data_IF_807594387619
#
_entry.id   IF_807594387619
#
_cell.length_a   1.000
_cell.length_b   1.000
_cell.length_c   1.000
_cell.angle_alpha   90.00
_cell.angle_beta   90.00
_cell.angle_gamma   90.00
#
_symmetry.space_group_name_H-M   'P 1'
#
loop_
_entity.id
_entity.type
_entity.pdbx_description
1 polymer ?
#
# COMPACT_ATOMS: atom_id res chain seq x y z
N UNK A 1 17.11 -19.10 27.45
CA UNK A 1 16.98 -20.28 26.17
C UNK A 1 17.02 -19.22 24.93
N UNK A 2 18.07 -19.25 24.20
CA UNK A 2 18.52 -19.01 23.16
C UNK A 2 18.08 -19.42 22.12
N UNK A 3 17.07 -19.01 21.38
CA UNK A 3 16.16 -19.62 20.04
C UNK A 3 16.93 -19.76 18.73
N UNK A 4 17.68 -21.12 19.19
CA UNK A 4 18.37 -21.63 17.59
C UNK A 4 17.41 -21.05 16.89
N UNK A 5 19.10 -20.52 16.31
CA UNK A 5 18.78 -19.96 15.01
C UNK A 5 18.35 -21.12 13.83
N UNK A 6 17.27 -21.56 13.60
CA UNK A 6 16.63 -22.83 13.03
C UNK A 6 16.61 -21.91 10.82
N UNK A 7 17.60 -22.88 10.52
CA UNK A 7 17.24 -22.36 9.36
C UNK A 7 17.79 -23.53 8.25
N UNK A 8 16.41 -23.72 7.14
CA UNK A 8 16.48 -24.94 6.02
C UNK A 8 17.17 -23.96 4.32
N UNK A 9 18.06 -24.84 4.12
CA UNK A 9 18.97 -24.91 2.75
C UNK A 9 18.55 -25.19 1.84
N UNK A 10 17.73 -24.23 0.89
CA UNK A 10 17.23 -25.12 -0.50
C UNK A 10 18.02 -24.44 -2.01
N UNK A 11 18.31 -25.85 -2.56
CA UNK A 11 18.78 -26.06 -3.96
C UNK A 11 17.81 -25.81 -4.82
N UNK A 12 17.83 -24.74 -5.61
CA UNK A 12 17.15 -23.99 -6.25
C UNK A 12 17.96 -23.40 -7.40
N UNK A 13 17.45 -23.96 -8.76
CA UNK A 13 18.43 -23.82 -10.19
C UNK A 13 20.01 -23.63 -10.21
N UNK A 14 20.53 -24.77 -9.13
CA UNK A 14 22.01 -24.43 -8.94
C UNK A 14 22.73 -23.41 -7.62
N UNK A 15 21.53 -22.75 -7.28
CA UNK A 15 21.97 -21.79 -6.09
C UNK A 15 21.37 -22.85 -4.47
N UNK A 16 21.75 -22.48 -3.77
CA UNK A 16 21.68 -22.72 -2.08
C UNK A 16 20.98 -21.20 -1.82
N UNK A 17 20.07 -21.48 -1.58
CA UNK A 17 19.01 -20.37 -0.90
C UNK A 17 18.67 -21.15 0.85
N UNK A 18 19.24 -19.75 1.59
CA UNK A 18 18.82 -20.26 3.11
C UNK A 18 17.40 -19.57 3.41
N UNK A 19 16.64 -20.60 4.01
CA UNK A 19 15.30 -20.11 4.30
C UNK A 19 15.74 -19.89 5.81
N UNK A 20 15.61 -18.75 6.63
CA UNK A 20 15.88 -18.10 7.88
C UNK A 20 14.17 -18.39 8.41
N UNK A 21 14.36 -19.51 9.72
CA UNK A 21 12.70 -19.70 10.92
C UNK A 21 11.81 -20.28 9.86
N UNK A 22 12.06 -21.52 9.15
CA UNK A 22 11.05 -21.85 7.74
C UNK A 22 10.28 -22.15 8.62
N UNK A 23 9.70 -22.90 10.42
CA UNK A 23 8.82 -22.94 10.82
C UNK A 23 7.89 -21.79 11.36
N UNK A 24 8.63 -20.50 10.91
CA UNK A 24 7.74 -19.29 11.39
C UNK A 24 6.20 -19.30 10.87
N UNK A 25 5.48 -19.45 12.02
CA UNK A 25 4.36 -18.99 11.26
C UNK A 25 3.46 -17.74 11.08
N UNK A 26 3.41 -17.94 9.41
CA UNK A 26 2.96 -16.90 8.44
C UNK A 26 1.30 -16.38 8.89
N UNK A 27 0.59 -17.28 8.68
CA UNK A 27 -0.98 -17.68 8.68
C UNK A 27 -0.60 -18.08 9.99
N UNK A 28 -1.69 -17.75 11.24
CA UNK A 28 -1.57 -18.32 12.56
C UNK A 28 -3.35 -18.69 12.77
N UNK A 29 -3.71 -18.08 12.32
CA UNK A 29 -5.13 -17.64 12.79
C UNK A 29 -5.73 -18.50 12.15
N UNK A 30 -6.23 -18.76 10.70
CA UNK A 30 -7.35 -19.56 10.23
C UNK A 30 -6.47 -21.06 9.62
N UNK A 31 -5.51 -20.77 8.81
CA UNK A 31 -4.61 -21.92 7.72
C UNK A 31 -3.58 -22.60 8.30
N UNK A 32 -2.89 -21.95 9.21
CA UNK A 32 -1.64 -22.42 9.92
C UNK A 32 -0.56 -22.56 9.12
N UNK A 33 -0.13 -22.01 8.26
CA UNK A 33 0.92 -21.89 7.24
C UNK A 33 2.18 -21.17 7.86
N UNK A 34 3.20 -21.73 7.85
CA UNK A 34 4.59 -21.44 7.85
C UNK A 34 5.16 -20.80 6.87
N UNK A 35 6.43 -20.27 7.38
CA UNK A 35 7.29 -19.16 5.69
C UNK A 35 7.69 -20.45 5.15
N UNK A 36 8.36 -21.79 5.53
CA UNK A 36 8.49 -22.68 4.47
C UNK A 36 7.39 -23.22 3.54
N UNK A 37 5.93 -22.69 3.81
CA UNK A 37 4.96 -23.51 3.21
C UNK A 37 4.62 -22.00 1.80
N UNK A 38 5.06 -21.11 2.52
CA UNK A 38 4.96 -19.67 1.56
C UNK A 38 5.98 -20.49 0.42
N UNK A 39 7.28 -20.48 0.78
CA UNK A 39 8.13 -20.54 0.23
C UNK A 39 7.99 -21.83 -1.33
N UNK A 40 7.50 -22.98 -0.49
CA UNK A 40 7.16 -23.90 -1.07
C UNK A 40 6.09 -23.85 -2.60
N UNK A 41 5.13 -22.59 -1.95
CA UNK A 41 4.31 -22.42 -2.92
C UNK A 41 4.93 -21.44 -3.96
N UNK A 42 5.39 -20.59 -3.78
CA UNK A 42 6.09 -19.60 -4.64
C UNK A 42 6.90 -20.31 -5.81
N UNK A 43 7.31 -21.63 -5.09
CA UNK A 43 8.41 -22.47 -5.95
C UNK A 43 7.36 -23.29 -6.81
N UNK A 44 6.26 -23.76 -6.45
CA UNK A 44 5.21 -24.80 -7.20
C UNK A 44 4.54 -23.96 -8.18
N UNK A 45 4.38 -22.30 -8.50
CA UNK A 45 4.00 -21.92 -9.59
C UNK A 45 5.03 -20.96 -10.05
N UNK A 46 6.11 -20.94 -9.78
CA UNK A 46 7.13 -19.66 -10.15
C UNK A 46 7.27 -19.66 -11.67
N UNK A 47 7.03 -20.53 -12.42
CA UNK A 47 6.98 -20.04 -14.02
C UNK A 47 6.00 -18.70 -13.98
N UNK A 48 4.74 -18.60 -13.60
CA UNK A 48 3.46 -17.75 -13.23
C UNK A 48 3.59 -16.92 -12.73
N UNK A 49 4.72 -16.87 -11.07
CA UNK A 49 5.16 -15.64 -10.69
C UNK A 49 5.84 -14.85 -11.15
N UNK A 50 7.18 -15.42 -12.04
CA UNK A 50 8.13 -14.82 -12.88
C UNK A 50 7.72 -14.63 -13.76
N UNK A 51 6.57 -14.77 -14.60
CA UNK A 51 5.85 -14.03 -15.45
C UNK A 51 5.54 -12.57 -15.36
N UNK A 52 4.78 -12.10 -14.77
CA UNK A 52 4.17 -11.06 -14.10
C UNK A 52 5.30 -10.24 -13.36
N UNK A 53 6.58 -11.00 -13.36
CA UNK A 53 7.83 -10.03 -12.64
C UNK A 53 8.99 -9.54 -13.32
N UNK A 54 8.95 -10.81 -14.33
CA UNK A 54 10.08 -10.93 -15.03
C UNK A 54 10.95 -9.62 -15.53
N UNK A 55 12.79 -9.29 -15.22
CA UNK A 55 12.87 -8.31 -15.62
C UNK A 55 12.00 -6.77 -14.94
N UNK A 56 11.45 -6.63 -13.95
CA UNK A 56 10.96 -5.60 -13.56
C UNK A 56 11.67 -5.21 -12.49
N UNK A 57 11.68 -4.39 -11.69
CA UNK A 57 12.13 -3.78 -10.46
C UNK A 57 10.72 -3.65 -9.40
N UNK A 58 11.27 -4.21 -7.97
CA UNK A 58 10.22 -4.66 -7.30
C UNK A 58 10.36 -4.00 -6.18
N UNK A 59 9.22 -3.43 -5.71
CA UNK A 59 9.16 -2.84 -4.42
C UNK A 59 8.73 -4.18 -3.48
N UNK A 60 9.36 -4.59 -2.12
CA UNK A 60 9.42 -5.28 -1.16
C UNK A 60 8.29 -4.84 -0.30
N UNK A 61 7.01 -5.45 -0.29
CA UNK A 61 6.06 -5.26 0.44
C UNK A 61 6.65 -6.50 2.39
N UNK A 62 7.26 -6.14 2.90
CA UNK A 62 7.48 -7.17 3.79
C UNK A 62 6.40 -7.40 5.10
N UNK A 63 6.66 -8.78 5.68
CA UNK A 63 5.53 -8.66 6.17
C UNK A 63 6.82 -9.84 7.53
N UNK A 64 7.64 -8.80 8.63
CA UNK A 64 8.68 -9.53 9.06
C UNK A 64 8.10 -10.26 10.53
N UNK A 65 6.89 -9.73 10.67
CA UNK A 65 6.19 -10.82 11.96
C UNK A 65 5.01 -11.21 11.68
N UNK A 66 4.85 -12.20 10.33
CA UNK A 66 4.02 -12.58 9.17
C UNK A 66 2.45 -11.94 8.41
N UNK A 67 2.04 -12.13 7.99
CA UNK A 67 0.91 -12.14 7.09
C UNK A 67 -0.12 -11.31 8.14
N UNK A 68 0.01 -11.84 8.72
CA UNK A 68 -1.31 -11.55 10.16
C UNK A 68 -0.70 -9.67 11.01
N UNK A 69 0.60 -9.57 10.92
CA UNK A 69 1.36 -8.01 11.40
C UNK A 69 1.21 -7.20 10.29
N UNK A 70 1.65 -6.01 10.77
CA UNK A 70 2.13 -4.83 10.05
C UNK A 70 2.94 -5.04 8.89
N UNK A 71 2.95 -4.75 7.82
CA UNK A 71 3.84 -4.56 6.51
C UNK A 71 4.45 -3.05 6.79
N UNK A 72 5.72 -3.36 6.08
CA UNK A 72 6.41 -2.13 5.82
C UNK A 72 6.76 -2.21 4.01
N UNK A 73 6.81 -0.72 3.49
CA UNK A 73 7.46 -1.14 1.97
C UNK A 73 8.76 -0.82 2.47
N UNK A 74 9.69 -1.55 1.41
CA UNK A 74 10.88 -1.87 1.44
C UNK A 74 11.31 -1.19 -0.27
N UNK A 75 11.61 0.25 -0.50
CA UNK A 75 12.07 0.40 -1.66
C UNK A 75 13.28 0.16 -2.35
N UNK A 76 13.98 0.01 -1.30
CA UNK A 76 15.55 -0.37 -1.42
C UNK A 76 16.06 -1.68 -1.33
N UNK A 77 16.47 -2.26 -2.03
CA UNK A 77 17.34 -3.48 -1.87
C UNK A 77 18.16 -3.43 -0.43
N UNK A 78 18.07 -5.06 0.18
CA UNK A 78 18.67 -4.60 1.50
C UNK A 78 20.51 -4.87 0.81
N UNK A 79 21.22 -4.51 2.15
CA UNK A 79 22.16 -4.28 1.71
C UNK A 79 23.28 -5.55 1.67
N UNK A 80 22.61 -6.83 2.00
CA UNK A 80 22.69 -8.06 1.99
C UNK A 80 22.29 -8.69 0.62
N UNK A 81 21.91 -8.01 -0.19
CA UNK A 81 21.76 -8.46 -1.50
C UNK A 81 22.63 -10.02 -2.13
N UNK A 82 22.04 -10.86 -2.05
CA UNK A 82 23.28 -11.67 -2.94
C UNK A 82 24.06 -11.06 -4.51
N UNK A 83 25.35 -11.52 -4.38
CA UNK A 83 26.03 -11.23 -5.70
C UNK A 83 25.05 -11.46 -7.32
N UNK A 84 24.08 -12.47 -7.18
CA UNK A 84 23.63 -13.32 -8.08
C UNK A 84 22.41 -12.52 -8.30
N UNK A 85 22.11 -11.42 -7.69
CA UNK A 85 20.56 -11.25 -7.69
C UNK A 85 21.11 -9.81 -8.29
N UNK A 86 20.15 -9.48 -9.23
CA UNK A 86 20.21 -8.36 -10.15
C UNK A 86 19.12 -7.14 -9.35
N UNK A 87 20.13 -5.90 -9.44
CA UNK A 87 19.74 -4.84 -9.03
C UNK A 87 19.66 -3.66 -9.97
N UNK A 88 18.55 -2.81 -9.78
CA UNK A 88 18.67 -1.29 -10.58
C UNK A 88 18.06 0.11 -9.95
N UNK A 89 18.38 0.63 -10.75
CA UNK A 89 18.46 2.48 -10.19
C UNK A 89 17.37 3.05 -10.44
N UNK A 90 16.78 3.57 -9.50
CA UNK A 90 15.41 3.81 -10.04
C UNK A 90 15.23 5.28 -10.01
N UNK A 91 14.68 6.33 -10.63
CA UNK A 91 14.37 7.56 -10.32
C UNK A 91 12.89 8.27 -10.39
N UNK A 92 12.83 8.61 -8.68
CA UNK A 92 11.31 9.17 -8.63
C UNK A 92 11.12 10.62 -8.75
N UNK A 93 10.04 11.05 -9.67
CA UNK A 93 9.25 12.50 -9.67
C UNK A 93 9.71 12.88 -8.37
N UNK A 94 10.29 12.91 -7.11
CA UNK A 94 10.49 13.52 -6.11
C UNK A 94 12.06 14.02 -6.09
N UNK A 95 12.27 13.43 -7.30
CA UNK A 95 13.94 13.57 -7.23
C UNK A 95 14.92 12.32 -6.49
N UNK A 96 14.50 11.82 -5.78
CA UNK A 96 14.79 10.30 -4.81
C UNK A 96 15.41 9.73 -5.87
N UNK A 97 16.35 8.82 -5.88
CA UNK A 97 16.58 7.50 -6.14
C UNK A 97 16.97 6.05 -5.37
N UNK A 98 16.52 5.40 -5.57
CA UNK A 98 16.54 3.59 -5.06
C UNK A 98 17.00 2.67 -6.16
N UNK A 99 17.97 1.76 -5.63
CA UNK A 99 18.49 0.86 -6.12
C UNK A 99 17.30 -0.15 -5.37
N UNK A 100 16.49 -0.62 -6.61
CA UNK A 100 15.44 -1.61 -5.92
C UNK A 100 15.96 -2.90 -7.11
N UNK A 101 15.55 -4.09 -6.44
CA UNK A 101 16.10 -5.48 -6.76
C UNK A 101 14.91 -6.27 -8.42
N UNK A 102 15.64 -7.00 -8.60
CA UNK A 102 15.11 -7.43 -10.46
C UNK A 102 15.19 -9.01 -9.89
N UNK A 103 13.77 -10.00 -10.33
CA UNK A 103 13.76 -10.90 -9.83
C UNK A 103 13.32 -11.73 -11.06
N UNK A 104 14.24 -12.56 -11.57
CA UNK A 104 14.74 -13.12 -12.68
C UNK A 104 14.18 -15.19 -13.13
N UNK A 105 14.56 -15.23 -11.39
CA UNK A 105 14.53 -16.59 -11.76
C UNK A 105 13.94 -17.44 -10.48
N UNK A 106 13.25 -19.19 -10.02
CA UNK A 106 13.12 -19.23 -8.75
C UNK A 106 13.86 -19.14 -7.59
N UNK A 107 15.49 -18.52 -7.13
CA UNK A 107 16.04 -18.90 -6.62
C UNK A 107 16.23 -17.14 -6.13
N UNK A 108 15.33 -16.32 -6.49
CA UNK A 108 15.72 -14.85 -6.20
C UNK A 108 14.15 -14.63 -5.93
N UNK A 109 13.37 -15.63 -6.20
CA UNK A 109 11.80 -15.14 -6.08
C UNK A 109 11.83 -16.08 -4.39
N UNK A 110 12.73 -17.27 -4.35
CA UNK A 110 12.62 -17.87 -2.64
C UNK A 110 13.08 -16.82 -1.57
N UNK A 111 14.23 -16.51 -2.28
CA UNK A 111 15.19 -15.41 -1.23
C UNK A 111 14.30 -14.22 -0.93
N UNK A 112 13.61 -13.40 -1.55
CA UNK A 112 12.38 -12.21 -1.48
C UNK A 112 11.57 -12.69 -0.68
N UNK A 113 11.06 -14.20 -0.68
CA UNK A 113 9.95 -14.26 -0.16
C UNK A 113 10.35 -14.56 1.03
N UNK A 114 11.55 -15.38 1.43
CA UNK A 114 12.36 -15.64 2.78
C UNK A 114 12.79 -13.99 3.95
N UNK A 115 12.81 -13.49 2.95
CA UNK A 115 12.38 -11.72 3.62
C UNK A 115 11.31 -11.02 3.95
N UNK A 116 10.34 -12.05 3.82
CA UNK A 116 9.02 -11.55 4.75
C UNK A 116 8.30 -11.38 3.59
N UNK A 117 8.63 -10.75 1.98
CA UNK A 117 8.12 -10.31 0.96
C UNK A 117 6.66 -11.20 0.77
N UNK A 118 5.43 -11.53 0.97
CA UNK A 118 4.69 -12.58 0.33
C UNK A 118 3.63 -11.95 -0.72
N UNK A 119 3.35 -10.31 -0.84
CA UNK A 119 2.61 -9.95 -1.95
C UNK A 119 4.14 -9.25 -3.05
N UNK A 120 4.20 -9.31 -4.48
CA UNK A 120 5.30 -9.19 -5.32
C UNK A 120 4.78 -7.68 -6.44
N UNK A 121 5.41 -6.59 -5.68
CA UNK A 121 5.07 -5.35 -6.38
C UNK A 121 6.15 -4.61 -7.32
N UNK A 122 5.56 -5.05 -8.36
CA UNK A 122 6.39 -4.64 -9.87
C UNK A 122 6.29 -3.23 -10.39
N UNK A 123 7.19 -2.62 -10.86
CA UNK A 123 6.95 -1.60 -11.70
C UNK A 123 6.59 -2.00 -12.90
N UNK A 124 5.41 -0.63 -13.75
CA UNK A 124 4.77 -1.09 -15.46
C UNK A 124 6.09 -1.19 -15.54
N UNK A 125 7.23 -1.32 -15.49
CA UNK A 125 8.37 -0.73 -16.36
C UNK A 125 9.25 -2.27 -16.17
N UNK A 126 10.13 -2.26 -17.25
CA UNK A 126 11.27 -3.60 -17.95
C UNK A 126 12.83 -2.76 -16.99
N UNK A 127 13.60 -3.52 -16.18
CA UNK A 127 14.95 -2.76 -15.98
C UNK A 127 15.63 -2.18 -17.00
N UNK A 128 15.36 -2.67 -18.05
CA UNK A 128 16.09 -1.97 -19.16
C UNK A 128 15.95 -0.48 -19.83
N UNK A 129 14.27 -0.37 -19.56
CA UNK A 129 13.64 0.77 -20.02
C UNK A 129 12.99 1.55 -18.51
N UNK A 130 13.56 2.60 -18.03
CA UNK A 130 12.70 2.74 -16.58
C UNK A 130 11.58 3.75 -16.69
N UNK A 131 11.83 4.38 -17.92
CA UNK A 131 11.04 5.56 -18.42
C UNK A 131 9.51 5.41 -19.29
N UNK A 132 9.31 4.05 -20.00
CA UNK A 132 8.34 3.56 -20.94
C UNK A 132 7.78 2.36 -20.59
N UNK A 133 6.98 2.65 -19.50
CA UNK A 133 5.43 1.24 -19.46
C UNK A 133 5.59 0.30 -20.35
N UNK A 134 5.62 -0.76 -20.30
CA UNK A 134 4.99 -1.92 -20.76
C UNK A 134 4.04 -2.65 -20.82
N UNK A 135 3.13 -1.68 -19.67
CA UNK A 135 2.13 -2.15 -19.20
C UNK A 135 0.78 -1.29 -18.64
N UNK A 136 -0.07 -1.01 -19.38
CA UNK A 136 -1.58 -0.42 -18.95
C UNK A 136 -1.72 -1.41 -17.64
N UNK A 137 -2.38 -1.14 -16.57
CA UNK A 137 -3.26 -1.28 -15.85
C UNK A 137 -4.47 -0.67 -15.85
N UNK A 138 -5.58 -2.07 -15.63
CA UNK A 138 -7.13 -1.53 -15.04
C UNK A 138 -6.85 -2.02 -13.63
N UNK A 139 -7.11 -1.12 -12.70
CA UNK A 139 -7.50 -1.90 -11.24
C UNK A 139 -8.85 -1.39 -10.90
N UNK A 140 -9.74 -2.64 -11.07
CA UNK A 140 -11.19 -2.75 -10.73
C UNK A 140 -11.68 -2.54 -9.27
N UNK A 141 -11.43 -1.39 -8.52
CA UNK A 141 -11.15 -1.57 -6.93
C UNK A 141 -12.88 -0.87 -6.59
N UNK A 142 -13.47 -2.00 -6.10
CA UNK A 142 -14.58 -1.70 -5.87
C UNK A 142 -15.31 -1.34 -4.40
N UNK A 143 -15.99 0.03 -4.55
CA UNK A 143 -16.48 0.47 -3.12
C UNK A 143 -17.44 -0.52 -1.94
N UNK A 144 -17.43 -0.11 -0.62
CA UNK A 144 -17.97 -0.49 0.72
C UNK A 144 -19.31 -1.22 0.40
N UNK A 145 -19.63 -2.36 0.18
CA UNK A 145 -20.99 -3.10 -0.15
C UNK A 145 -21.17 -3.40 -1.49
N UNK A 146 -20.47 -3.48 -2.62
CA UNK A 146 -20.33 -3.28 -3.64
C UNK A 146 -20.20 -4.94 -4.08
N UNK A 147 -20.95 -5.51 -4.79
CA UNK A 147 -21.43 -7.29 -4.89
C UNK A 147 -19.90 -7.36 -5.94
N UNK A 148 -19.50 -8.83 -5.40
CA UNK A 148 -18.76 -9.18 -6.45
C UNK A 148 -19.09 -9.32 -8.08
N UNK A 149 -20.20 -9.68 -8.07
CA UNK A 149 -21.02 -9.67 -9.37
C UNK A 149 -20.73 -8.49 -10.47
N UNK A 150 -21.05 -7.12 -9.18
CA UNK A 150 -20.74 -5.89 -9.79
C UNK A 150 -19.33 -5.67 -10.51
N UNK A 151 -18.40 -5.93 -9.73
CA UNK A 151 -16.66 -6.49 -10.27
C UNK A 151 -16.45 -7.40 -11.49
N UNK A 152 -17.32 -8.22 -11.71
CA UNK A 152 -17.04 -9.12 -12.82
C UNK A 152 -17.87 -8.66 -14.06
N UNK A 153 -18.98 -7.70 -13.75
CA UNK A 153 -19.85 -6.90 -14.85
C UNK A 153 -19.17 -5.98 -16.00
N UNK A 154 -18.33 -5.33 -14.44
CA UNK A 154 -17.68 -3.79 -14.73
C UNK A 154 -16.19 -4.54 -15.84
N UNK A 155 -15.65 -5.97 -15.22
CA UNK A 155 -14.04 -6.34 -15.86
C UNK A 155 -14.64 -7.04 -17.39
N UNK A 156 -16.23 -7.52 -17.25
CA UNK A 156 -16.63 -7.74 -18.69
C UNK A 156 -16.67 -6.67 -19.62
N UNK A 157 -17.22 -5.42 -19.11
CA UNK A 157 -17.28 -4.17 -20.21
C UNK A 157 -15.87 -3.72 -20.48
N UNK A 158 -14.58 -4.07 -19.42
CA UNK A 158 -13.79 -3.10 -20.02
C UNK A 158 -12.89 -4.86 -21.09
N UNK A 159 -13.25 -5.75 -20.89
CA UNK A 159 -12.92 -6.75 -21.97
C UNK A 159 -13.46 -6.30 -23.50
N UNK A 160 -14.44 -5.98 -23.00
CA UNK A 160 -15.54 -5.52 -24.73
C UNK A 160 -14.35 -4.15 -25.07
N UNK A 161 -14.45 -3.72 -23.92
CA UNK A 161 -13.65 -1.93 -24.47
C UNK A 161 -12.25 -2.38 -24.88
N UNK A 162 -11.74 -3.20 -24.20
CA UNK A 162 -10.16 -3.48 -24.78
C UNK A 162 -10.24 -3.29 -26.03
N UNK A 163 -11.04 -4.91 -26.54
CA UNK A 163 -10.86 -5.75 -27.50
C UNK A 163 -11.30 -4.33 -29.09
N UNK A 164 -12.43 -3.62 -28.78
CA UNK A 164 -12.63 -2.16 -29.49
C UNK A 164 -11.07 -1.46 -29.87
N UNK A 165 -10.56 -1.55 -29.31
CA UNK A 165 -9.21 -0.84 -28.93
C UNK A 165 -7.82 -1.37 -29.64
N UNK A 166 -8.46 -2.95 -30.27
CA UNK A 166 -7.22 -3.59 -30.47
C UNK A 166 -6.25 -3.82 -29.61
N UNK A 167 -6.53 -3.88 -27.90
CA UNK A 167 -5.89 -4.61 -27.02
C UNK A 167 -6.51 -5.80 -26.34
N UNK A 168 -5.87 -6.13 -25.89
CA UNK A 168 -5.70 -7.79 -25.15
C UNK A 168 -5.30 -7.81 -23.87
N UNK A 169 -6.08 -7.63 -23.25
CA UNK A 169 -6.60 -7.66 -21.40
C UNK A 169 -6.43 -9.22 -20.92
N UNK A 170 -6.10 -9.44 -19.62
CA UNK A 170 -5.39 -10.32 -18.73
C UNK A 170 -5.70 -10.31 -18.10
N UNK A 171 -7.20 -11.28 -17.57
CA UNK A 171 -7.68 -10.93 -16.09
C UNK A 171 -7.00 -11.66 -15.03
N UNK A 172 -7.38 -10.97 -13.57
CA UNK A 172 -6.90 -11.81 -12.56
C UNK A 172 -7.56 -11.05 -11.49
N UNK A 173 -7.79 -11.99 -10.36
CA UNK A 173 -8.64 -11.46 -9.17
C UNK A 173 -7.46 -10.37 -8.45
N UNK A 174 -7.61 -9.74 -8.10
CA UNK A 174 -6.59 -8.80 -6.64
C UNK A 174 -6.48 -9.81 -5.58
N UNK A 175 -6.62 -10.66 -5.37
CA UNK A 175 -6.86 -11.59 -4.33
C UNK A 175 -7.20 -11.03 -2.85
N UNK A 176 -8.15 -9.69 -3.22
CA UNK A 176 -9.24 -9.39 -2.06
C UNK A 176 -10.34 -8.81 -2.58
N UNK A 177 -10.75 -7.60 -2.92
CA UNK A 177 -12.37 -7.76 -3.38
C UNK A 177 -12.38 -6.93 -4.81
N UNK A 178 -11.27 -6.77 -5.16
CA UNK A 178 -10.88 -6.66 -6.67
C UNK A 178 -10.60 -6.99 -7.87
N UNK A 179 -10.51 -6.63 -9.13
CA UNK A 179 -10.00 -7.46 -9.89
C UNK A 179 -8.83 -6.61 -10.48
N UNK A 180 -8.14 -7.13 -11.06
CA UNK A 180 -6.99 -6.42 -12.32
C UNK A 180 -7.21 -6.83 -13.78
N UNK A 181 -7.25 -5.85 -14.55
CA UNK A 181 -7.08 -6.31 -15.64
C UNK A 181 -5.42 -5.83 -16.67
N UNK A 182 -4.42 -6.82 -16.54
CA UNK A 182 -3.55 -6.14 -17.34
C UNK A 182 -2.77 -6.43 -18.84
N UNK A 183 -2.43 -4.98 -19.74
CA UNK A 183 -2.59 -4.84 -20.73
C UNK A 183 -1.36 -4.75 -20.97
N UNK A 184 -0.36 -5.60 -21.81
CA UNK A 184 0.83 -5.67 -22.60
C UNK A 184 0.95 -4.49 -23.93
N UNK A 185 1.58 -3.39 -23.73
CA UNK A 185 1.79 -2.45 -24.73
C UNK A 185 2.89 -1.98 -25.07
N UNK A 186 3.20 -1.63 -26.22
CA UNK A 186 4.62 -1.44 -26.65
C UNK A 186 5.11 -0.33 -25.81
N UNK A 187 6.23 -0.43 -25.62
CA UNK A 187 7.43 0.59 -24.34
C UNK A 187 7.53 2.17 -25.02
N UNK A 188 6.73 2.63 -25.89
CA UNK A 188 7.53 3.65 -26.45
C UNK A 188 6.31 5.24 -25.96
N UNK A 189 5.23 5.04 -24.88
CA UNK A 189 4.75 6.08 -24.44
C UNK A 189 5.19 6.14 -22.90
N UNK A 190 5.24 7.60 -22.73
CA UNK A 190 5.71 7.58 -21.16
C UNK A 190 4.32 7.23 -19.85
N UNK A 191 4.73 7.50 -18.90
CA UNK A 191 3.61 7.22 -17.57
C UNK A 191 2.95 8.25 -17.63
N UNK A 192 3.06 9.46 -18.56
CA UNK A 192 1.82 10.48 -18.55
C UNK A 192 0.94 10.00 -19.58
N UNK A 193 1.53 9.74 -20.55
CA UNK A 193 0.45 8.64 -21.77
C UNK A 193 -0.27 7.78 -21.47
N UNK A 194 0.67 6.85 -20.94
CA UNK A 194 -0.19 5.62 -20.57
C UNK A 194 -1.32 5.61 -19.20
N UNK A 195 -0.89 6.80 -18.27
CA UNK A 195 -2.14 7.24 -17.28
C UNK A 195 -3.52 7.82 -17.77
N UNK A 196 -3.13 8.64 -19.42
CA UNK A 196 -3.86 9.18 -19.98
C UNK A 196 -4.93 8.41 -20.36
N UNK A 197 -3.96 7.08 -21.04
CA UNK A 197 -4.91 6.29 -21.63
C UNK A 197 -6.23 6.04 -20.74
N UNK A 198 -5.27 5.48 -19.63
CA UNK A 198 -6.37 4.70 -18.42
C UNK A 198 -7.26 5.47 -18.19
N UNK A 199 -7.02 6.52 -17.82
CA UNK A 199 -8.21 8.09 -17.39
C UNK A 199 -9.36 7.93 -18.71
N UNK A 200 -9.02 7.65 -19.54
CA UNK A 200 -9.87 7.57 -20.88
C UNK A 200 -10.63 6.54 -20.94
N UNK A 201 -9.98 5.23 -21.04
CA UNK A 201 -10.55 3.91 -20.38
C UNK A 201 -11.66 3.93 -19.69
N UNK A 202 -11.06 4.63 -17.87
CA UNK A 202 -12.13 4.92 -16.97
C UNK A 202 -13.13 5.22 -17.43
N UNK A 203 -13.52 6.59 -17.99
CA UNK A 203 -14.22 6.93 -18.28
C UNK A 203 -15.22 6.87 -19.31
N UNK A 204 -14.63 5.76 -20.18
CA UNK A 204 -15.38 5.26 -21.32
C UNK A 204 -16.24 3.80 -20.89
N UNK A 205 -15.69 2.89 -19.51
CA UNK A 205 -16.03 2.05 -18.76
C UNK A 205 -17.73 3.24 -18.07
N UNK A 206 -17.28 3.87 -17.38
CA UNK A 206 -18.07 4.94 -16.59
C UNK A 206 -19.78 5.11 -17.57
N UNK A 207 -19.13 5.48 -18.77
CA UNK A 207 -20.23 6.13 -19.78
C UNK A 207 -20.92 4.66 -20.10
N UNK A 208 -20.43 3.27 -20.26
CA UNK A 208 -20.87 2.51 -20.72
C UNK A 208 -22.00 1.84 -19.33
N UNK A 209 -21.35 1.69 -18.20
CA UNK A 209 -22.03 1.22 -16.44
C UNK A 209 -22.33 2.19 -15.91
N UNK A 210 -23.34 3.10 -16.23
CA UNK A 210 -22.81 4.41 -15.22
C UNK A 210 -23.59 3.85 -13.92
N UNK A 211 -24.25 2.96 -13.62
CA UNK A 211 -24.97 2.96 -12.29
C UNK A 211 -23.52 1.65 -11.94
N UNK A 212 -22.42 1.10 -12.39
CA UNK A 212 -21.27 -0.09 -11.70
C UNK A 212 -20.10 0.43 -11.41
N UNK A 213 -19.84 1.42 -12.72
CA UNK A 213 -18.43 2.16 -12.54
C UNK A 213 -18.23 3.32 -12.43
N UNK A 214 -17.00 4.27 -11.99
CA UNK A 214 -16.64 5.12 -11.38
C UNK A 214 -15.48 5.59 -11.67
N UNK A 215 -15.18 6.64 -12.35
CA UNK A 215 -13.79 7.61 -12.77
C UNK A 215 -13.61 8.45 -11.97
N UNK A 216 -14.23 8.45 -10.81
CA UNK A 216 -14.12 9.75 -9.83
C UNK A 216 -12.81 10.09 -9.02
N UNK A 217 -11.82 10.37 -8.86
CA UNK A 217 -11.03 10.42 -7.80
C UNK A 217 -11.67 10.63 -6.69
N UNK A 218 -12.40 11.40 -6.27
CA UNK A 218 -12.58 11.96 -4.49
C UNK A 218 -13.46 10.68 -4.69
N UNK A 219 -13.42 9.95 -3.21
CA UNK A 219 -14.14 8.74 -2.54
C UNK A 219 -15.69 9.18 -2.22
N UNK A 220 -15.74 10.32 -2.16
CA UNK A 220 -17.01 11.09 -1.72
C UNK A 220 -18.19 11.06 -3.03
N UNK A 221 -17.71 11.04 -4.11
CA UNK A 221 -18.28 11.00 -5.65
C UNK A 221 -18.12 9.62 -6.02
N UNK A 222 -17.44 8.43 -5.73
CA UNK A 222 -17.44 7.31 -5.72
C UNK A 222 -18.81 6.63 -5.91
N UNK A 223 -19.08 5.66 -6.63
CA UNK A 223 -19.89 4.70 -6.88
C UNK A 223 -19.22 3.70 -7.18
N UNK A 224 -20.27 2.25 -6.71
CA UNK A 224 -19.96 1.29 -7.49
C UNK A 224 -18.17 0.84 -7.26
N UNK A 225 -17.77 0.26 -8.69
CA UNK A 225 -16.26 -0.33 -8.78
C UNK A 225 -15.61 0.90 -9.27
N UNK A 226 -14.05 1.48 -8.71
CA UNK A 226 -13.54 2.60 -9.01
C UNK A 226 -12.77 2.13 -10.33
N UNK A 227 -12.79 2.39 -11.22
CA UNK A 227 -11.16 2.66 -12.13
C UNK A 227 -9.85 3.35 -11.62
N UNK A 228 -9.20 2.59 -10.71
CA UNK A 228 -8.17 3.43 -10.09
C UNK A 228 -6.74 3.18 -11.65
N UNK A 229 -6.86 4.71 -12.50
CA UNK A 229 -6.09 5.05 -13.52
C UNK A 229 -4.63 5.20 -12.76
N UNK A 230 -4.54 6.25 -11.68
CA UNK A 230 -3.63 6.37 -10.80
C UNK A 230 -2.74 5.09 -10.81
N UNK A 231 -3.01 3.87 -10.69
CA UNK A 231 -2.08 2.51 -10.75
C UNK A 231 -0.65 2.58 -11.82
N UNK A 232 -1.23 3.63 -12.95
CA UNK A 232 -0.75 3.90 -14.44
C UNK A 232 0.88 5.05 -13.63
N UNK A 233 1.00 5.76 -12.91
CA UNK A 233 1.53 6.99 -12.64
C UNK A 233 2.99 6.32 -12.17
N UNK A 234 3.89 7.66 -12.52
CA UNK A 234 5.52 6.43 -12.10
C UNK A 234 5.66 6.67 -10.36
N UNK A 235 6.11 5.03 -9.95
CA UNK A 235 6.77 5.07 -8.73
C UNK A 235 5.13 4.42 -8.57
N UNK A 236 4.21 3.78 -9.01
CA UNK A 236 3.24 3.06 -8.91
C UNK A 236 3.41 1.22 -8.97
N UNK A 237 3.19 0.51 -8.23
CA UNK A 237 3.14 -0.94 -7.79
C UNK A 237 1.77 -1.50 -7.39
N UNK A 238 1.63 -2.53 -8.45
CA UNK A 238 0.37 -3.23 -8.46
C UNK A 238 0.89 -4.89 -7.76
N UNK A 239 -0.60 -5.34 -7.35
CA UNK A 239 0.39 -6.58 -7.00
C UNK A 239 0.22 -7.85 -7.81
N UNK A 240 1.34 -8.44 -7.91
CA UNK A 240 1.28 -9.67 -9.57
C UNK A 240 0.60 -10.55 -9.19
N UNK A 241 0.61 -11.20 -10.21
CA UNK A 241 -0.11 -12.67 -10.68
C UNK A 241 0.56 -13.15 -9.61
N UNK A 242 -0.16 -14.34 -9.12
CA UNK A 242 0.53 -15.09 -8.11
C UNK A 242 0.80 -14.57 -6.39
N UNK A 243 0.46 -13.70 -6.56
CA UNK A 243 0.91 -13.24 -5.14
C UNK A 243 0.21 -13.53 -3.68
N UNK A 244 0.75 -13.62 -2.86
CA UNK A 244 -0.02 -14.27 -1.60
C UNK A 244 -0.38 -12.70 -0.69
N UNK A 245 -1.96 -12.32 -0.64
CA UNK A 245 -2.53 -11.68 0.33
C UNK A 245 -2.45 -11.76 1.94
N UNK A 246 -2.51 -10.82 2.81
CA UNK A 246 -2.20 -11.08 3.84
C UNK A 246 -3.43 -11.30 4.70
N UNK A 247 -4.46 -12.06 3.73
CA UNK A 247 -5.76 -12.37 4.48
C UNK A 247 -5.60 -13.82 5.16
N UNK A 248 -6.80 -13.51 6.11
CA UNK A 248 -6.95 -14.77 7.35
C UNK A 248 -6.71 -16.42 5.86
N UNK A 249 -7.10 -15.95 5.38
CA UNK A 249 -7.47 -17.57 4.40
C UNK A 249 -6.17 -17.92 3.16
N UNK A 250 -5.01 -16.95 2.97
CA UNK A 250 -3.97 -16.85 2.81
C UNK A 250 -4.63 -17.19 1.38
N UNK A 251 -5.53 -15.95 0.42
CA UNK A 251 -5.78 -15.69 -1.07
C UNK A 251 -4.65 -15.01 -1.79
N UNK A 252 -4.67 -15.40 -2.90
CA UNK A 252 -3.77 -15.50 -4.27
C UNK A 252 -4.17 -14.43 -5.49
N UNK A 253 -3.69 -14.00 -5.74
CA UNK A 253 -4.06 -12.59 -6.56
C UNK A 253 -4.04 -14.01 -7.79
N UNK A 254 -5.26 -14.69 -8.72
CA UNK A 254 -4.97 -15.23 -9.59
C UNK A 254 -4.75 -14.98 -11.04
N UNK A 255 -4.28 -15.25 -11.68
CA UNK A 255 -4.75 -15.31 -12.75
C UNK A 255 -6.05 -15.76 -13.68
N UNK A 256 -6.78 -15.72 -14.46
CA UNK A 256 -7.89 -16.31 -14.56
C UNK A 256 -8.16 -16.37 -16.53
N UNK A 257 -8.20 -17.18 -17.56
CA UNK A 257 -9.51 -16.90 -18.45
C UNK A 257 -10.51 -16.20 -18.48
N UNK A 258 -10.52 -15.29 -19.74
CA UNK A 258 -11.78 -14.41 -19.50
C UNK A 258 -13.32 -15.63 -19.48
N UNK A 259 -13.44 -16.99 -19.91
CA UNK A 259 -14.99 -17.48 -19.72
C UNK A 259 -14.30 -18.08 -18.04
N UNK A 260 -13.75 -18.00 -17.80
CA UNK A 260 -13.70 -17.95 -16.13
C UNK A 260 -14.22 -17.04 -15.23
N UNK A 261 -14.25 -15.72 -15.32
CA UNK A 261 -14.68 -14.28 -15.13
C UNK A 261 -15.95 -14.31 -14.69
N UNK A 262 -17.11 -14.57 -15.42
CA UNK A 262 -18.17 -14.73 -15.24
C UNK A 262 -18.94 -15.64 -13.80
N UNK A 263 -17.87 -16.64 -13.25
CA UNK A 263 -18.60 -17.76 -12.19
C UNK A 263 -17.04 -18.04 -11.67
N UNK A 264 -16.16 -17.03 -10.89
CA UNK A 264 -14.81 -17.06 -10.32
C UNK A 264 -15.47 -16.56 -9.04
N UNK A 265 -15.22 -16.95 -7.89
CA UNK A 265 -14.82 -16.39 -6.60
C UNK A 265 -13.45 -16.35 -6.20
N UNK A 266 -13.12 -15.07 -5.63
CA UNK A 266 -11.92 -14.56 -4.85
C UNK A 266 -11.77 -15.69 -3.65
N UNK A 267 -12.23 -16.29 -3.07
CA UNK A 267 -12.42 -17.07 -2.09
C UNK A 267 -11.48 -18.62 -2.18
N UNK A 268 -12.06 -18.94 -3.36
CA UNK A 268 -11.50 -19.99 -4.35
C UNK A 268 -9.98 -20.40 -4.38
N UNK A 269 -9.35 -19.19 -4.62
CA UNK A 269 -8.07 -18.82 -4.79
C UNK A 269 -7.34 -18.80 -3.65
N UNK A 270 -6.87 -19.99 -3.09
CA UNK A 270 -5.98 -19.70 -1.67
C UNK A 270 -4.38 -20.57 -1.84
N UNK A 271 -3.86 -20.15 -1.43
CA UNK A 271 -2.65 -20.53 -1.00
C UNK A 271 -2.38 -22.42 -1.14
N UNK A 272 -3.97 -22.95 -0.74
CA UNK A 272 -3.44 -24.24 -0.98
C UNK A 272 -4.24 -25.06 -1.95
N UNK A 273 -5.00 -24.30 -2.97
CA UNK A 273 -6.28 -24.61 -4.18
C UNK A 273 -5.30 -24.33 -5.16
N UNK A 274 -4.20 -23.01 -5.08
CA UNK A 274 -3.78 -22.68 -6.78
C UNK A 274 -3.12 -23.30 -7.28
N UNK A 275 -1.91 -24.51 -6.35
CA UNK A 275 -0.67 -25.10 -6.84
C UNK A 275 -1.45 -25.84 -7.56
N UNK A 276 -2.67 -26.89 -7.64
CA UNK A 276 -2.94 -28.23 -7.86
C UNK A 276 -4.08 -27.48 -9.48
N UNK A 277 -4.50 -25.76 -8.88
CA UNK A 277 -4.79 -25.50 -9.94
C UNK A 277 -3.97 -25.16 -11.56
N UNK A 278 -2.79 -24.58 -10.68
CA UNK A 278 -1.79 -24.17 -11.61
C UNK A 278 -1.33 -25.46 -12.66
N UNK A 279 -0.65 -26.90 -11.91
CA UNK A 279 -0.46 -27.77 -12.22
C UNK A 279 -1.29 -28.35 -13.07
N UNK A 280 -2.70 -28.36 -13.15
CA UNK A 280 -3.51 -28.81 -13.72
C UNK A 280 -3.64 -28.04 -15.37
N UNK A 281 -3.76 -26.23 -15.48
CA UNK A 281 -4.32 -25.23 -15.93
C UNK A 281 -3.35 -24.87 -16.65
N UNK A 282 -1.96 -24.77 -16.08
CA UNK A 282 -0.59 -23.64 -16.35
C UNK A 282 -1.22 -22.77 -16.00
N UNK A 283 -0.71 -21.51 -16.48
CA UNK A 283 -0.63 -19.92 -16.05
C UNK A 283 -1.78 -19.86 -17.44
N UNK A 284 -2.37 -19.13 -17.11
CA UNK A 284 -3.42 -18.46 -18.30
C UNK A 284 -2.81 -17.28 -18.56
N UNK A 285 -1.82 -16.32 -17.90
CA UNK A 285 -0.87 -15.34 -18.42
C UNK A 285 0.10 -15.85 -19.03
N UNK A 286 0.55 -16.84 -19.62
CA UNK A 286 1.72 -17.49 -19.84
C UNK A 286 2.34 -16.76 -21.19
N UNK A 287 1.46 -16.25 -21.92
CA UNK A 287 1.86 -15.75 -23.32
C UNK A 287 1.51 -14.39 -22.70
N UNK A 288 1.28 -13.36 -22.25
CA UNK A 288 1.70 -12.13 -21.52
C UNK A 288 2.00 -11.00 -22.57
N UNK A 289 3.35 -11.11 -22.66
CA UNK A 289 4.20 -10.82 -22.88
C UNK A 289 4.74 -11.09 -25.16
N UNK A 290 3.40 -11.67 -25.32
CA UNK A 290 3.59 -12.08 -26.59
C UNK A 290 3.52 -11.52 -27.87
N UNK A 291 1.98 -10.62 -27.20
CA UNK A 291 1.55 -9.52 -28.28
C UNK A 291 1.43 -7.94 -27.85
N UNK A 292 2.01 -7.11 -27.50
CA UNK A 292 2.05 -5.85 -27.14
C UNK A 292 1.08 -4.83 -28.07
N UNK A 293 0.21 -3.79 -27.41
CA UNK A 293 -0.75 -3.35 -27.83
C UNK A 293 -0.34 -2.12 -28.24
N UNK A 294 -1.45 -1.47 -29.35
CA UNK A 294 -0.64 -0.19 -29.18
C UNK A 294 -1.46 0.84 -28.69
N UNK A 295 -1.44 1.91 -28.05
CA UNK A 295 -1.87 2.84 -27.20
C UNK A 295 -3.06 4.31 -27.95
N UNK A 296 -2.16 4.20 -29.59
CA UNK A 296 -2.93 5.13 -30.13
C UNK A 296 -4.37 5.47 -30.29
N UNK A 297 -5.42 4.13 -30.51
CA UNK A 297 -6.54 4.28 -30.05
C UNK A 297 -7.17 5.05 -28.63
N UNK A 298 -6.64 4.69 -28.19
CA UNK A 298 -7.06 5.39 -26.36
C UNK A 298 -6.80 6.52 -26.45
N UNK A 299 -5.13 7.08 -27.20
CA UNK A 299 -4.73 8.82 -26.94
C UNK A 299 -5.42 9.29 -28.22
N UNK A 300 -6.06 8.93 -28.95
CA UNK A 300 -7.30 9.80 -29.86
C UNK A 300 -8.36 10.04 -29.12
N UNK A 301 -9.04 8.81 -28.52
CA UNK A 301 -10.19 9.22 -27.64
C UNK A 301 -9.87 10.15 -26.29
N UNK A 302 -8.50 10.12 -25.67
CA UNK A 302 -8.09 11.07 -24.87
C UNK A 302 -8.54 12.26 -25.36
N UNK A 303 -7.75 12.86 -26.53
CA UNK A 303 -7.82 14.07 -27.26
C UNK A 303 -9.14 14.72 -27.56
N UNK A 304 -10.37 13.49 -27.97
CA UNK A 304 -11.46 13.90 -27.89
C UNK A 304 -12.04 14.13 -27.00
N UNK A 305 -11.95 13.33 -26.00
CA UNK A 305 -12.05 13.73 -24.53
C UNK A 305 -11.75 15.02 -23.76
N UNK A 306 -10.47 15.62 -24.22
CA UNK A 306 -10.09 16.93 -24.20
C UNK A 306 -10.69 17.77 -24.64
N UNK A 307 -11.14 17.78 -25.94
CA UNK A 307 -11.58 19.04 -27.15
C UNK A 307 -13.12 18.90 -26.40
N UNK A 308 -13.73 18.03 -26.16
CA UNK A 308 -14.52 18.55 -25.60
C UNK A 308 -14.86 18.72 -24.45
N UNK A 309 -14.06 18.98 -23.37
CA UNK A 309 -13.70 19.87 -22.26
C UNK A 309 -13.20 19.06 -21.00
N UNK A 310 -13.04 17.30 -21.42
CA UNK A 310 -12.87 16.59 -20.24
C UNK A 310 -11.37 16.58 -19.83
N UNK A 311 -11.44 18.01 -19.12
CA UNK A 311 -9.87 17.98 -18.60
C UNK A 311 -9.10 16.41 -17.99
N UNK A 312 -7.82 16.81 -17.46
CA UNK A 312 -6.49 15.85 -17.03
C UNK A 312 -7.83 15.51 -15.19
N UNK A 313 -7.52 14.35 -14.76
CA UNK A 313 -7.66 14.34 -13.20
C UNK A 313 -6.75 14.36 -12.16
N UNK A 314 -7.06 14.56 -11.05
CA UNK A 314 -5.89 14.43 -9.92
C UNK A 314 -4.81 13.59 -10.11
N UNK A 315 -3.74 14.24 -10.06
CA UNK A 315 -2.61 12.93 -9.97
C UNK A 315 -2.45 12.61 -8.00
N UNK A 316 -1.81 11.34 -8.44
CA UNK A 316 -1.21 11.09 -6.70
C UNK A 316 -0.68 12.00 -6.05
N UNK A 317 -0.89 12.12 -4.22
CA UNK A 317 -0.69 13.08 -3.86
C UNK A 317 0.74 13.70 -3.87
N UNK A 318 1.79 12.92 -4.06
CA UNK A 318 3.41 13.27 -3.94
C UNK A 318 3.45 14.04 -5.65
N UNK A 319 3.19 14.22 -6.46
CA UNK A 319 2.93 14.99 -8.03
C UNK A 319 2.46 16.19 -7.93
N UNK A 320 2.85 17.31 -8.61
CA UNK A 320 2.71 18.55 -8.28
C UNK A 320 1.03 18.68 -8.57
N UNK A 321 0.28 19.45 -7.55
CA UNK A 321 -1.06 19.78 -8.00
C UNK A 321 -1.42 20.75 -9.40
N UNK A 322 -2.54 19.96 -9.99
CA UNK A 322 -2.88 20.98 -11.27
C UNK A 322 -3.51 22.18 -10.53
N UNK A 323 -3.73 23.32 -11.40
CA UNK A 323 -3.93 24.78 -11.48
C UNK A 323 -5.86 24.45 -11.05
N UNK A 324 -6.24 25.12 -9.88
CA UNK A 324 -7.63 24.89 -9.56
C UNK A 324 -7.71 23.30 -8.90
N UNK A 325 -7.03 22.13 -8.90
CA UNK A 325 -6.89 21.44 -8.35
C UNK A 325 -7.58 21.35 -6.23
N UNK A 326 -8.96 21.09 -5.92
CA UNK A 326 -9.17 20.73 -4.64
C UNK A 326 -8.41 20.04 -3.81
N UNK A 327 -7.94 20.25 -2.45
CA UNK A 327 -7.41 19.84 -1.42
C UNK A 327 -7.34 18.58 -1.59
N UNK A 328 -6.27 17.81 -2.18
CA UNK A 328 -6.25 16.45 -2.00
C UNK A 328 -6.05 15.49 -0.96
N UNK A 329 -6.54 16.07 0.28
CA UNK A 329 -6.80 16.11 1.46
C UNK A 329 -7.94 16.11 2.23
N UNK A 330 -9.39 15.74 2.06
CA UNK A 330 -10.26 16.45 2.83
C UNK A 330 -10.21 16.33 3.83
N UNK A 331 -10.61 17.84 4.94
CA UNK A 331 -10.91 17.99 6.39
C UNK A 331 -11.59 17.01 6.62
N UNK A 332 -10.99 16.46 7.31
CA UNK A 332 -11.51 15.04 8.13
C UNK A 332 -13.09 15.49 8.87
N UNK A 333 -13.43 16.95 8.76
CA UNK A 333 -14.32 16.74 9.06
C UNK A 333 -15.37 18.32 8.10
N UNK A 334 -16.26 18.42 7.66
CA UNK A 334 -17.20 19.75 7.00
C UNK A 334 -17.10 20.52 7.55
N UNK A 335 -16.37 21.72 7.83
CA UNK A 335 -16.55 22.63 8.42
C UNK A 335 -17.70 23.39 8.37
N UNK A 336 -18.86 23.49 8.85
CA UNK A 336 -20.20 24.10 8.67
C UNK A 336 -19.31 25.57 8.52
N UNK A 337 -19.35 26.19 7.33
CA UNK A 337 -19.22 27.75 6.88
C UNK A 337 -20.46 28.45 7.71
N UNK A 338 -20.58 28.64 9.06
CA UNK A 338 -20.90 30.31 9.31
C UNK A 338 -19.85 31.35 8.56
N UNK A 339 -20.34 32.09 7.78
CA UNK A 339 -20.09 33.29 7.93
C UNK A 339 -19.34 34.41 8.79
N UNK A 340 -18.40 34.05 9.55
CA UNK A 340 -17.49 34.79 10.96
C UNK A 340 -16.06 34.67 10.42
N UNK A 341 -15.99 35.64 10.17
CA UNK A 341 -14.14 36.07 9.88
C UNK A 341 -13.45 35.55 11.09
N UNK A 342 -12.50 34.51 10.68
CA UNK A 342 -11.85 33.61 11.69
C UNK A 342 -10.61 34.31 11.71
N UNK A 343 -10.21 35.42 13.03
CA UNK A 343 -9.18 35.75 13.16
C UNK A 343 -8.36 34.90 13.46
N UNK A 344 -6.88 34.44 12.78
CA UNK A 344 -5.83 33.52 13.06
C UNK A 344 -5.87 33.39 14.27
N UNK A 345 -5.78 32.39 15.17
CA UNK A 345 -5.83 31.99 16.15
C UNK A 345 -4.15 31.88 16.45
N UNK A 346 -3.78 33.09 17.42
CA UNK A 346 -2.37 33.17 18.00
C UNK A 346 -1.72 31.60 18.72
N UNK A 347 -1.05 31.01 18.34
CA UNK A 347 -0.65 30.07 19.28
C UNK A 347 -0.64 30.16 20.73
N UNK A 348 -1.29 29.71 21.74
CA UNK A 348 -1.56 30.29 23.15
C UNK A 348 -0.11 29.99 23.36
N UNK A 349 0.05 31.47 24.00
CA UNK A 349 1.87 31.07 25.24
C UNK A 349 1.44 30.61 26.47
N UNK A 350 0.27 29.96 26.52
CA UNK A 350 0.27 29.25 27.60
C UNK A 350 0.99 27.62 27.86
N UNK A 351 1.78 27.31 29.01
CA UNK A 351 2.18 26.41 28.96
C UNK A 351 1.60 25.23 28.48
N UNK A 352 1.76 24.36 28.44
CA UNK A 352 1.56 23.08 28.15
C UNK A 352 2.24 22.38 29.18
N UNK A 353 1.10 21.38 30.24
CA UNK A 353 1.44 20.51 30.70
C UNK A 353 1.68 19.48 30.43
N UNK A 354 2.93 18.40 31.00
CA UNK A 354 2.66 16.97 30.46
C UNK A 354 2.25 16.75 31.50
N UNK A 355 1.03 15.78 31.38
CA UNK A 355 0.84 14.81 32.90
C UNK A 355 0.86 13.25 32.55
N UNK A 356 0.91 12.43 31.64
CA UNK A 356 1.62 11.84 31.72
C UNK A 356 2.05 10.95 30.39
N UNK A 357 3.08 9.79 30.70
CA UNK A 357 3.36 9.25 29.61
C UNK A 357 3.68 7.60 29.58
N UNK A 358 3.32 7.30 29.29
CA UNK A 358 2.91 5.99 29.00
C UNK A 358 2.77 5.19 27.78
N UNK A 359 3.40 3.96 27.24
CA UNK A 359 3.48 3.44 26.06
C UNK A 359 1.76 2.15 25.94
N UNK A 360 0.80 2.44 27.21
CA UNK A 360 -0.22 2.12 27.37
C UNK A 360 -0.89 3.21 27.36
N UNK A 361 -1.82 3.36 26.23
CA UNK A 361 -2.45 4.59 25.89
C UNK A 361 -3.95 4.09 27.66
N UNK A 362 -4.29 3.22 28.15
CA UNK A 362 -5.26 3.20 28.48
C UNK A 362 -4.54 3.68 30.05
N UNK A 363 -3.09 3.27 30.83
CA UNK A 363 -2.65 4.00 32.05
C UNK A 363 -2.15 5.76 31.75
N UNK A 364 -1.66 5.68 30.47
CA UNK A 364 -1.99 7.32 30.11
C UNK A 364 -3.42 7.99 30.59
N UNK A 365 -4.26 7.60 30.08
CA UNK A 365 -5.36 8.05 30.12
C UNK A 365 -5.77 8.16 31.95
N UNK A 366 -5.44 7.22 32.91
CA UNK A 366 -5.85 6.89 34.03
C UNK A 366 -4.45 8.25 34.65
N UNK A 367 -3.70 7.91 34.45
CA UNK A 367 -2.65 9.21 34.49
C UNK A 367 -3.19 10.34 34.63
N UNK A 368 -4.37 10.73 33.99
CA UNK A 368 -4.86 12.51 32.99
C UNK A 368 -5.93 12.58 34.21
N UNK A 369 -6.87 11.63 34.51
CA UNK A 369 -7.87 11.35 35.84
C UNK A 369 -7.31 11.69 37.25
N UNK A 370 -5.96 11.02 37.28
CA UNK A 370 -5.14 11.34 38.53
C UNK A 370 -4.85 12.68 38.60
N UNK A 371 -4.50 13.47 37.52
CA UNK A 371 -4.11 14.54 37.55
C UNK A 371 -5.30 15.65 37.95
N UNK A 372 -6.80 15.19 37.14
CA UNK A 372 -7.92 16.04 37.75
C UNK A 372 -8.45 16.14 39.12
N UNK A 373 -7.84 14.87 39.94
CA UNK A 373 -8.48 14.51 41.20
C UNK A 373 -7.81 15.59 41.81
N UNK A 374 -6.47 15.66 41.62
CA UNK A 374 -5.35 16.19 42.11
C UNK A 374 -5.45 17.86 42.60
N UNK A 375 -6.20 18.22 41.05
CA UNK A 375 -6.02 19.69 40.43
C UNK A 375 -7.81 20.00 40.13
N UNK A 376 -8.49 19.98 40.77
CA UNK A 376 -9.88 19.81 40.17
C UNK A 376 -10.38 21.32 40.03
N UNK A 377 -9.84 22.34 40.58
CA UNK A 377 -10.06 23.32 40.27
C UNK A 377 -9.54 24.55 39.04
N UNK A 378 -8.14 23.42 38.47
CA UNK A 378 -7.97 23.46 37.02
C UNK A 378 -8.42 22.74 36.01
N UNK A 379 -8.82 21.37 36.24
CA UNK A 379 -9.57 20.49 35.98
C UNK A 379 -10.80 21.07 35.02
N UNK A 380 -11.70 21.85 36.05
CA UNK A 380 -12.97 22.20 35.86
C UNK A 380 -12.96 23.04 35.24
N UNK A 381 -11.61 23.92 34.55
CA UNK A 381 -11.88 25.33 33.65
C UNK A 381 -11.40 24.52 32.48
N UNK A 382 -11.06 23.66 31.93
CA UNK A 382 -10.21 22.33 30.79
C UNK A 382 -11.46 22.77 29.75
N UNK A 383 -11.28 22.79 28.50
CA UNK A 383 -12.14 22.47 27.54
C UNK A 383 -11.90 21.72 26.78
N UNK A 384 -12.78 20.18 26.09
CA UNK A 384 -12.27 19.18 25.55
C UNK A 384 -10.66 19.28 24.89
N UNK A 385 -10.74 20.47 23.95
CA UNK A 385 -9.74 20.82 23.06
C UNK A 385 -8.17 21.15 23.93
N UNK A 386 -8.06 21.04 25.40
CA UNK A 386 -7.13 21.51 25.93
C UNK A 386 -6.86 20.56 26.32
N UNK A 387 -6.93 19.30 26.11
CA UNK A 387 -6.35 17.89 26.76
C UNK A 387 -5.80 17.80 25.25
N UNK A 388 -4.23 17.42 25.22
CA UNK A 388 -3.86 16.92 24.00
C UNK A 388 -3.34 15.12 24.05
N UNK A 389 -3.39 14.38 23.47
CA UNK A 389 -3.39 13.17 23.54
C UNK A 389 -2.33 12.75 22.44
N UNK A 390 -0.73 12.47 22.53
CA UNK A 390 0.12 12.63 21.02
C UNK A 390 0.30 11.03 21.30
N UNK A 391 0.32 10.14 20.15
CA UNK A 391 1.18 9.71 19.91
C UNK A 391 2.53 9.41 19.37
N UNK A 392 3.66 9.40 20.06
CA UNK A 392 5.11 9.41 20.02
C UNK A 392 5.91 7.70 19.84
N UNK A 393 6.61 8.22 18.87
CA UNK A 393 7.55 6.82 18.25
C UNK A 393 9.07 7.30 19.38
N UNK A 394 8.47 5.53 20.28
CA UNK A 394 10.02 5.62 20.82
C UNK A 394 10.84 4.86 19.58
N UNK A 395 12.27 3.85 19.87
CA UNK A 395 13.03 3.17 19.06
C UNK A 395 12.55 2.15 18.77
N UNK A 396 11.54 1.21 19.36
CA UNK A 396 11.30 -0.01 19.33
C UNK A 396 9.72 -0.34 19.87
N UNK A 397 8.94 1.05 19.99
CA UNK A 397 7.56 1.07 20.84
C UNK A 397 7.10 2.13 20.47
N UNK A 398 5.41 2.56 20.39
CA UNK A 398 4.83 3.84 20.57
C UNK A 398 4.30 3.78 21.95
N UNK A 399 4.40 4.98 22.13
CA UNK A 399 3.68 5.75 23.31
C UNK A 399 2.63 6.65 23.49
N UNK A 400 2.25 6.84 24.66
CA UNK A 400 1.15 7.88 24.54
C UNK A 400 1.63 8.87 25.69
N UNK A 401 2.04 10.43 24.83
CA UNK A 401 1.59 11.30 26.11
C UNK A 401 0.56 12.04 26.48
N UNK A 402 -0.49 12.59 27.15
CA UNK A 402 -0.89 13.02 27.85
C UNK A 402 -0.14 14.77 27.77
N UNK A 403 -0.74 15.27 27.17
CA UNK A 403 -0.50 17.51 27.49
C UNK A 403 -2.21 17.99 27.43
N UNK A 404 -1.60 18.93 28.85
CA UNK A 404 -3.07 19.65 29.21
C UNK A 404 -2.80 20.92 29.18
N UNK A 405 -3.25 22.36 28.20
CA UNK A 405 -3.43 23.17 27.67
C UNK A 405 -3.75 24.11 28.91
N UNK A 406 -3.32 24.90 29.65
CA UNK A 406 -3.82 26.19 30.89
C UNK A 406 -4.47 27.42 30.25
N UNK A 407 -4.80 27.51 28.82
CA UNK A 407 -5.19 28.89 28.17
C UNK A 407 -6.40 28.99 28.86
N UNK A 408 -7.48 28.67 29.57
CA UNK A 408 -8.44 28.93 30.17
C UNK A 408 -8.50 28.50 31.23
N UNK A 409 -7.50 28.29 32.41
CA UNK A 409 -7.38 28.29 33.46
C UNK A 409 -6.64 29.89 34.05
N UNK A 410 -7.09 30.39 34.90
CA UNK A 410 -6.65 31.32 35.62
C UNK A 410 -5.27 31.61 35.80
N UNK A 411 -4.43 32.35 35.86
CA UNK A 411 -2.84 32.34 36.62
C UNK A 411 -2.66 31.53 37.85
N UNK A 412 -3.38 32.18 38.59
CA UNK A 412 -3.60 32.03 39.99
C UNK A 412 -3.60 30.20 40.21
N UNK A 413 -4.67 29.70 39.54
CA UNK A 413 -5.10 28.38 39.54
C UNK A 413 -4.02 27.31 38.77
N UNK A 414 -3.48 27.62 38.14
CA UNK A 414 -2.07 27.29 37.23
C UNK A 414 -1.57 26.03 37.96
N UNK A 415 -1.74 24.83 37.61
CA UNK A 415 -0.89 23.70 38.49
C UNK A 415 0.73 24.20 37.91
N UNK A 416 1.73 23.57 38.51
CA UNK A 416 3.29 23.53 38.08
C UNK A 416 3.34 22.62 37.09
N UNK A 417 4.27 22.45 36.61
CA UNK A 417 4.88 21.24 35.62
C UNK A 417 5.32 19.69 36.72
N UNK A 418 4.76 19.24 37.08
CA UNK A 418 5.26 18.04 37.87
C UNK A 418 5.75 16.92 37.12
N UNK A 419 6.12 15.90 37.72
CA UNK A 419 6.82 14.74 37.38
C UNK A 419 5.67 13.68 36.53
N UNK A 420 5.17 13.76 35.07
CA UNK A 420 4.04 12.78 34.75
C UNK A 420 3.59 11.61 35.12
N UNK A 421 2.39 11.28 35.88
CA UNK A 421 1.84 10.27 36.09
C UNK A 421 1.26 9.52 35.13
N UNK A 422 1.39 8.18 35.01
CA UNK A 422 2.63 7.56 34.83
C UNK A 422 3.41 8.32 33.51
N UNK A 423 5.22 8.33 34.00
CA UNK A 423 6.20 8.57 33.82
C UNK A 423 6.74 7.51 33.06
N UNK A 424 6.73 6.54 31.97
CA UNK A 424 7.09 5.47 31.22
C UNK A 424 7.51 5.70 30.52
N UNK A 425 8.73 6.85 30.18
CA UNK A 425 9.05 7.11 28.83
C UNK A 425 10.43 6.08 28.42
N UNK A 426 9.99 5.33 27.63
CA UNK A 426 11.56 4.57 26.96
C UNK A 426 12.27 4.79 26.49
N UNK A 427 12.27 6.31 26.04
CA UNK A 427 13.60 6.96 25.13
C UNK A 427 14.40 7.80 26.73
N UNK A 428 14.17 7.97 27.78
CA UNK A 428 14.96 8.40 28.79
C UNK A 428 16.15 8.19 29.10
N UNK A 429 16.86 7.36 29.36
CA UNK A 429 18.15 6.57 29.39
C UNK A 429 18.78 7.01 28.14
N UNK A 430 18.13 6.96 27.12
CA UNK A 430 19.20 7.30 25.92
C UNK A 430 18.77 8.91 25.51
N UNK A 431 17.87 9.73 25.71
CA UNK A 431 18.09 11.22 26.24
C UNK A 431 19.17 11.93 27.44
N UNK A 432 19.17 11.04 28.48
CA UNK A 432 20.19 11.48 29.36
C UNK A 432 21.69 11.18 28.85
N UNK A 433 21.82 9.90 28.78
CA UNK A 433 23.32 9.36 27.63
C UNK A 433 23.48 10.68 26.70
N UNK A 434 22.81 11.18 25.83
CA UNK A 434 22.65 12.16 24.50
C UNK A 434 23.12 13.32 25.48
N UNK A 435 22.84 13.82 26.13
CA UNK A 435 23.12 14.95 27.23
C UNK A 435 24.15 14.93 28.09
N UNK A 436 25.21 14.20 28.23
CA UNK A 436 25.88 13.61 29.19
C UNK A 436 27.32 13.78 27.95
N UNK A 437 26.88 13.32 26.80
CA UNK A 437 27.93 13.54 25.26
C UNK A 437 27.96 14.89 25.36
N UNK A 438 27.49 16.02 25.22
CA UNK A 438 27.18 17.36 24.88
C UNK A 438 27.39 17.76 25.62
N UNK A 439 27.75 17.44 27.28
CA UNK A 439 28.50 18.24 28.28
C UNK A 439 29.71 18.04 28.30
N UNK A 440 30.19 17.10 27.91
CA UNK A 440 31.70 16.88 27.45
C UNK A 440 32.43 17.08 26.11
N UNK A 441 32.13 17.80 25.04
CA UNK A 441 32.39 18.46 23.95
C UNK A 441 31.86 20.22 24.48
#
# INVERSE_FOLDING_TARGET
>A
MTKKDTAEVLSIEGREVRITHPDKLYFSKQTKLSKLDLVRYYLSVAPGALAGIHDRPLVLKRFVDGAEGQAFYQKRAPANVPSWLRTVTLSFPSGRKAEEIVVDDAAGLAWVVNLGCIELHPHPVRSRDLDHPDELRVDLDPGPGVAWDDVRHVALEVKAFLEEMGLRGWPKTSGSRGMHVNVRIEPRWTFTDVRRAALTLSRAIERRAPALASSKWWKEERHGVFLDYNQNAKDRTTCSAYSVRPLPDARISTPLHWNEVPDCDPADFTLLTVPKRFAELGDPHRDIDSVPGSLEKLLELAAEDEAAGLGDAPWPPHFKKMQGEAPRVAPSRARITSKRAVAKKSRSKAPLLVVANSPEKQAALAGLERWKLKYPRAAARLAVDDVLVDSMRGRSSTWTRIRVNLRNVPEKLRPPQETPDPDEDPTREWRERRGLRRRQN
#
